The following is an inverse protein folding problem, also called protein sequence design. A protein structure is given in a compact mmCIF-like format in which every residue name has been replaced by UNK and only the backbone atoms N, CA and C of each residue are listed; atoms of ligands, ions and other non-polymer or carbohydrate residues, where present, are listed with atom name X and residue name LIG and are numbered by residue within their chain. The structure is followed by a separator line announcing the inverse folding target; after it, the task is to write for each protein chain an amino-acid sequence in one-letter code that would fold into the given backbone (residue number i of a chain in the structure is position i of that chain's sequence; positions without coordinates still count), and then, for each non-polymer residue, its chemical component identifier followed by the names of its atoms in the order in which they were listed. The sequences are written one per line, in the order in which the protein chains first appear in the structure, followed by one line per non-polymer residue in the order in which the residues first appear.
data_IF_267016812945
#
_entry.id   IF_267016812945
#
_cell.length_a   1.000
_cell.length_b   1.000
_cell.length_c   1.000
_cell.angle_alpha   90.00
_cell.angle_beta   90.00
_cell.angle_gamma   90.00
#
_symmetry.space_group_name_H-M   'P 1'
#
loop_
_entity.id
_entity.type
_entity.pdbx_description
1 polymer ?
#
# COMPACT_ATOMS: atom_id res chain seq x y z
N UNK A 1 6.18 -2.93 8.51
CA UNK A 1 5.50 -3.65 7.63
C UNK A 1 4.25 -3.13 7.27
N UNK A 2 3.60 -3.38 6.28
CA UNK A 2 2.20 -2.94 6.48
C UNK A 2 1.29 -3.81 5.62
N UNK A 3 0.14 -3.72 6.21
CA UNK A 3 -0.99 -4.52 5.55
C UNK A 3 -1.61 -3.91 4.79
N UNK A 4 -2.03 -4.75 3.38
CA UNK A 4 -2.65 -4.33 2.32
C UNK A 4 -3.64 -5.20 1.73
N UNK A 5 -5.05 -4.88 0.79
CA UNK A 5 -5.54 -6.05 0.42
C UNK A 5 -5.56 -5.97 -1.28
N UNK A 6 -4.72 -7.53 -1.51
CA UNK A 6 -5.02 -7.71 -2.64
C UNK A 6 -5.98 -8.34 -3.33
N UNK A 7 -6.50 -7.94 -4.04
CA UNK A 7 -7.57 -8.55 -5.19
C UNK A 7 -7.69 -9.99 -5.14
N UNK A 8 -6.52 -10.54 -5.42
CA UNK A 8 -6.26 -12.00 -6.04
C UNK A 8 -5.84 -13.11 -4.90
N UNK A 9 -5.07 -12.19 -3.53
CA UNK A 9 -4.28 -13.35 -2.64
C UNK A 9 -5.06 -12.83 -1.28
N UNK A 10 -6.33 -11.68 -0.97
CA UNK A 10 -6.26 -11.06 0.23
C UNK A 10 -5.41 -10.26 0.86
N UNK A 11 -5.45 -10.27 2.01
CA UNK A 11 -4.67 -9.71 3.23
C UNK A 11 -3.61 -9.80 3.19
N UNK A 12 -2.25 -9.17 2.71
CA UNK A 12 -0.87 -9.38 2.93
C UNK A 12 0.06 -8.47 3.65
N UNK A 13 1.09 -9.04 4.38
CA UNK A 13 2.02 -7.80 5.11
C UNK A 13 2.87 -7.81 4.01
N UNK A 14 3.06 -6.63 3.53
CA UNK A 14 4.26 -6.08 2.62
C UNK A 14 5.56 -6.06 3.13
N UNK A 15 6.44 -6.13 3.11
CA UNK A 15 7.59 -5.39 3.63
C UNK A 15 8.48 -4.32 3.01
N UNK A 16 9.29 -2.71 3.63
CA UNK A 16 9.33 -2.21 2.85
C UNK A 16 9.98 -1.99 1.56
N UNK A 17 11.17 -3.52 1.84
CA UNK A 17 12.17 -3.73 0.28
C UNK A 17 11.08 -3.81 -1.39
N UNK A 18 9.85 -3.88 -0.80
CA UNK A 18 8.35 -4.37 -1.88
C UNK A 18 8.18 -3.44 -2.22
N UNK A 19 8.71 -1.71 -1.46
CA UNK A 19 7.80 -0.44 -1.83
C UNK A 19 8.98 0.25 -2.91
N UNK A 20 8.39 0.61 -3.75
CA UNK A 20 9.39 1.33 -4.86
C UNK A 20 9.89 2.50 -4.95
N UNK A 21 8.23 3.76 -4.27
CA UNK A 21 8.08 4.83 -4.48
C UNK A 21 7.18 4.91 -3.52
N UNK A 22 6.77 6.07 -2.57
CA UNK A 22 6.00 6.71 -1.87
C UNK A 22 5.81 8.40 -2.74
N UNK A 23 5.10 8.92 -2.89
CA UNK A 23 4.58 10.14 -3.40
C UNK A 23 3.36 10.95 -2.43
N UNK A 24 4.01 12.09 -2.21
CA UNK A 24 3.08 12.97 -0.98
C UNK A 24 2.41 13.88 -1.93
N UNK A 25 0.81 13.56 -1.49
CA UNK A 25 -0.14 14.12 -2.61
C UNK A 25 -1.08 15.13 -1.57
N UNK A 26 -1.78 16.30 -2.27
CA UNK A 26 -3.09 16.55 -1.68
C UNK A 26 -4.28 15.62 -0.65
N UNK A 27 -3.99 14.05 -1.42
CA UNK A 27 -5.29 13.42 -0.99
C UNK A 27 -4.36 12.09 0.05
N UNK A 28 -3.09 12.61 0.49
CA UNK A 28 -2.26 11.23 1.40
C UNK A 28 -1.31 10.94 0.34
N UNK A 29 -0.81 9.57 0.44
CA UNK A 29 0.30 9.08 0.33
C UNK A 29 0.16 8.00 -0.59
N UNK A 30 0.88 8.32 -2.17
CA UNK A 30 0.48 7.57 -2.79
C UNK A 30 1.83 5.98 -2.70
N UNK A 31 1.70 4.81 -2.53
CA UNK A 31 2.93 3.86 -2.40
C UNK A 31 2.85 3.15 -3.56
N UNK A 32 3.52 2.69 -3.98
CA UNK A 32 3.90 1.94 -5.27
C UNK A 32 4.47 0.67 -4.68
N UNK A 33 4.16 -0.45 -4.77
CA UNK A 33 4.66 -2.18 -4.43
C UNK A 33 4.51 -2.62 -5.30
N UNK A 34 4.97 -3.62 -5.03
CA UNK A 34 5.57 -5.15 -6.11
C UNK A 34 4.88 -6.41 -4.92
N UNK A 35 3.28 -6.47 -4.93
CA UNK A 35 2.22 -7.41 -4.46
C UNK A 35 2.71 -9.20 -4.88
N UNK A 36 2.92 -9.77 -3.57
CA UNK A 36 3.37 -11.69 -3.82
C UNK A 36 1.78 -12.23 -5.02
N UNK A 37 0.67 -11.26 -5.54
CA UNK A 37 0.30 -11.70 -6.88
C UNK A 37 1.28 -11.73 -8.05
N UNK A 38 2.10 -11.23 -8.33
CA UNK A 38 3.29 -10.75 -9.19
C UNK A 38 2.87 -9.56 -9.63
N UNK A 39 1.76 -8.56 -9.63
CA UNK A 39 1.40 -7.21 -9.71
C UNK A 39 2.00 -6.09 -9.11
N UNK A 40 1.63 -5.26 -9.94
CA UNK A 40 2.31 -3.90 -9.04
C UNK A 40 1.08 -2.83 -8.66
N UNK A 41 0.79 -2.99 -7.07
CA UNK A 41 -0.38 -2.10 -6.52
C UNK A 41 -0.03 -0.54 -6.31
N UNK A 42 -0.97 -0.17 -6.56
CA UNK A 42 -0.95 1.61 -5.78
C UNK A 42 -1.59 1.57 -4.77
N UNK A 43 -1.14 1.70 -3.67
CA UNK A 43 -1.85 1.72 -2.38
C UNK A 43 -1.57 3.38 -1.93
N UNK A 44 -3.04 3.99 -1.31
CA UNK A 44 -3.12 5.34 -0.82
C UNK A 44 -3.20 5.00 0.70
N UNK A 45 -2.67 5.88 1.36
CA UNK A 45 -2.54 5.80 2.98
C UNK A 45 -2.30 7.03 3.49
N UNK A 46 -1.93 7.14 4.84
CA UNK A 46 -1.83 8.70 5.35
C UNK A 46 -3.19 9.25 5.60
N UNK A 47 -4.08 8.70 5.19
CA UNK A 47 -5.34 9.37 5.77
C UNK A 47 -5.65 9.47 7.43
N UNK A 48 -5.78 10.36 7.84
CA UNK A 48 -6.12 10.32 9.21
C UNK A 48 -6.76 9.39 9.77
N UNK A 49 -6.99 8.20 10.35
CA UNK A 49 -7.78 7.26 10.98
C UNK A 49 -9.03 8.36 11.54
N UNK A 50 -10.24 8.72 11.12
CA UNK A 50 -11.25 8.63 11.34
C UNK A 50 -11.10 8.19 12.58
N UNK A 51 -11.24 8.65 13.84
CA UNK A 51 -11.28 8.02 15.15
C UNK A 51 -12.68 7.62 15.40
N UNK A 52 -12.49 6.04 15.07
CA UNK A 52 -13.98 5.35 15.35
C UNK A 52 -14.52 5.96 16.46
#
# INVERSE_FOLDING_TARGET
MMLIHCPSLGDELIPPRRIHSLTNTDHGILMRINCYCGRRHVVRTGRRAQAL
#
